data_IF_674398276138
#
_entry.id   IF_674398276138
#
_cell.length_a   1.000
_cell.length_b   1.000
_cell.length_c   1.000
_cell.angle_alpha   90.00
_cell.angle_beta   90.00
_cell.angle_gamma   90.00
#
_symmetry.space_group_name_H-M   'P 1'
#
loop_
_entity.id
_entity.type
_entity.pdbx_description
1 polymer ?
#
# COMPACT_ATOMS: atom_id res chain seq x y z
N UNK A 1 -26.50 -15.31 11.77
CA UNK A 1 -26.67 -15.75 13.10
C UNK A 1 -27.23 -16.80 13.58
N UNK A 2 -26.58 -17.52 14.35
CA UNK A 2 -27.66 -18.98 15.11
C UNK A 2 -27.64 -20.52 13.91
N UNK A 3 -27.43 -20.38 13.16
CA UNK A 3 -27.46 -21.46 12.03
C UNK A 3 -25.87 -21.47 11.29
N UNK A 4 -25.84 -22.78 10.85
CA UNK A 4 -24.54 -23.53 9.79
C UNK A 4 -24.74 -22.09 8.85
N UNK A 5 -23.73 -21.72 8.78
CA UNK A 5 -22.93 -20.81 7.64
C UNK A 5 -21.89 -21.44 6.61
N UNK A 6 -22.29 -21.76 5.31
CA UNK A 6 -21.45 -22.14 4.69
C UNK A 6 -20.54 -21.11 3.82
N UNK A 7 -19.36 -21.05 3.81
CA UNK A 7 -18.57 -20.27 2.91
C UNK A 7 -17.45 -21.04 1.80
N UNK A 8 -18.04 -21.19 0.58
CA UNK A 8 -17.05 -21.79 -0.51
C UNK A 8 -16.05 -20.65 -0.94
N UNK A 9 -14.84 -20.67 -1.12
CA UNK A 9 -13.46 -19.92 -2.36
C UNK A 9 -13.07 -20.73 -2.93
N UNK A 10 -13.41 -20.07 -4.17
CA UNK A 10 -12.99 -20.81 -5.78
C UNK A 10 -11.88 -19.70 -5.73
N UNK A 11 -10.88 -20.17 -5.78
CA UNK A 11 -8.98 -19.92 -6.73
C UNK A 11 -8.83 -21.07 -7.70
N UNK A 12 -8.16 -19.99 -8.63
CA UNK A 12 -7.59 -20.09 -9.80
C UNK A 12 -6.36 -19.44 -10.25
N UNK A 13 -5.19 -20.14 -10.71
CA UNK A 13 -4.12 -20.11 -11.13
C UNK A 13 -4.05 -20.18 -12.50
N UNK A 14 -4.53 -20.42 -13.15
CA UNK A 14 -5.35 -20.71 -14.36
C UNK A 14 -4.62 -19.64 -15.09
N UNK A 15 -3.50 -18.95 -16.21
CA UNK A 15 -3.24 -18.07 -16.48
C UNK A 15 -4.27 -17.35 -17.63
N UNK A 16 -4.63 -16.08 -17.48
CA UNK A 16 -5.53 -14.78 -17.84
C UNK A 16 -4.93 -13.98 -18.91
N UNK A 17 -4.74 -13.72 -19.68
CA UNK A 17 -4.65 -12.62 -20.85
C UNK A 17 -4.97 -11.21 -19.88
N UNK A 18 -5.49 -10.88 -19.43
CA UNK A 18 -6.57 -9.66 -18.75
C UNK A 18 -6.28 -9.12 -17.12
N UNK A 19 -5.69 -10.17 -16.53
CA UNK A 19 -5.01 -10.54 -15.02
C UNK A 19 -3.56 -9.77 -15.23
N UNK A 20 -2.98 -9.57 -14.36
CA UNK A 20 -1.69 -9.12 -13.88
C UNK A 20 -1.30 -10.33 -13.07
N UNK A 21 0.06 -10.91 -13.19
CA UNK A 21 1.42 -10.85 -14.07
C UNK A 21 0.48 -11.53 -15.08
N UNK A 22 1.08 -11.06 -16.76
CA UNK A 22 1.31 -11.63 -17.57
C UNK A 22 2.55 -12.52 -18.02
N UNK A 23 3.33 -12.49 -17.32
CA UNK A 23 4.58 -13.24 -17.74
C UNK A 23 4.92 -14.42 -16.70
N UNK A 24 5.39 -15.47 -17.12
CA UNK A 24 5.78 -16.52 -16.96
C UNK A 24 7.09 -16.56 -15.87
N UNK A 25 8.15 -15.49 -15.60
CA UNK A 25 8.96 -15.28 -14.99
C UNK A 25 8.78 -15.70 -14.08
N UNK A 26 7.40 -15.92 -12.93
CA UNK A 26 7.75 -16.19 -11.93
C UNK A 26 6.89 -17.45 -11.68
N UNK A 27 6.91 -17.95 -10.78
CA UNK A 27 5.84 -19.00 -9.86
C UNK A 27 4.27 -18.75 -9.63
N UNK A 28 3.58 -18.56 -10.21
CA UNK A 28 2.39 -18.11 -9.89
C UNK A 28 1.23 -19.70 -9.15
N UNK A 29 2.03 -19.59 -7.98
CA UNK A 29 1.38 -20.79 -7.05
C UNK A 29 -0.41 -20.71 -6.97
N UNK A 30 -1.07 -21.87 -6.91
CA UNK A 30 -2.74 -21.79 -6.64
C UNK A 30 -2.88 -21.54 -4.89
N UNK A 31 -4.10 -21.49 -4.85
CA UNK A 31 -4.64 -21.96 -3.08
C UNK A 31 -4.96 -20.47 -3.02
N UNK A 32 -4.86 -20.53 -1.11
CA UNK A 32 -4.64 -19.56 -0.14
C UNK A 32 -3.63 -19.64 0.56
N UNK A 33 -2.66 -18.75 0.48
CA UNK A 33 -0.99 -18.95 1.01
C UNK A 33 -1.09 -18.16 2.48
N UNK A 34 -2.10 -17.21 2.48
CA UNK A 34 -1.62 -16.28 3.50
C UNK A 34 -3.22 -16.02 4.39
N UNK A 35 -3.01 -15.68 5.81
CA UNK A 35 -4.22 -16.20 6.79
C UNK A 35 -5.58 -15.33 6.19
N UNK A 36 -6.62 -16.18 7.03
CA UNK A 36 -7.80 -15.95 6.37
C UNK A 36 -8.76 -15.37 7.73
N UNK A 37 -8.94 -14.14 7.94
CA UNK A 37 -9.96 -13.40 8.57
C UNK A 37 -11.43 -13.25 8.36
N UNK A 38 -12.43 -13.62 9.60
CA UNK A 38 -13.57 -13.33 9.64
C UNK A 38 -13.61 -12.07 10.44
N UNK A 39 -13.70 -11.14 10.08
CA UNK A 39 -14.10 -10.03 10.27
C UNK A 39 -15.51 -9.29 11.22
N UNK A 40 -15.78 -9.64 12.11
CA UNK A 40 -16.76 -9.38 13.13
C UNK A 40 -17.33 -7.59 13.46
N UNK A 41 -18.13 -7.00 12.27
CA UNK A 41 -18.94 -5.50 12.59
C UNK A 41 -20.13 -5.27 13.02
N UNK A 42 -20.64 -4.55 13.96
CA UNK A 42 -22.01 -3.81 13.71
C UNK A 42 -22.23 -3.02 12.58
N UNK A 43 -23.65 -2.74 12.74
CA UNK A 43 -23.92 -2.25 11.71
C UNK A 43 -23.24 -0.79 11.65
N UNK A 44 -22.90 -0.60 11.89
CA UNK A 44 -22.07 0.78 12.35
C UNK A 44 -20.60 0.43 12.15
N UNK A 45 -19.86 0.87 11.52
CA UNK A 45 -18.50 0.33 11.31
C UNK A 45 -17.52 0.97 10.56
N UNK A 46 -16.12 1.48 10.87
CA UNK A 46 -15.04 1.92 10.01
C UNK A 46 -15.58 0.62 8.57
N UNK A 47 -15.51 1.25 7.47
CA UNK A 47 -15.50 -0.08 6.09
C UNK A 47 -14.51 -0.99 6.03
N UNK A 48 -14.36 -2.13 6.54
CA UNK A 48 -13.35 -3.16 6.04
C UNK A 48 -13.51 -3.61 5.01
N UNK A 49 -14.36 -3.40 3.76
CA UNK A 49 -14.63 -3.67 1.87
C UNK A 49 -14.10 -2.43 0.91
N UNK A 50 -13.48 -1.39 1.97
CA UNK A 50 -12.64 -0.38 0.52
C UNK A 50 -11.62 -0.80 0.63
N UNK A 51 -10.83 -1.74 -0.76
CA UNK A 51 -10.10 -2.06 -1.32
C UNK A 51 -9.03 -3.44 -0.68
N UNK A 52 -10.40 -3.83 0.20
CA UNK A 52 -9.45 -4.72 1.25
C UNK A 52 -8.42 -3.75 2.12
N UNK A 53 -8.71 -3.42 2.67
CA UNK A 53 -8.25 -2.18 3.87
C UNK A 53 -9.14 -1.95 4.80
N UNK A 54 -8.42 -1.56 5.92
CA UNK A 54 -8.98 -1.27 7.29
C UNK A 54 -10.01 0.10 6.99
N UNK A 55 -10.27 1.02 5.85
CA UNK A 55 -11.76 1.83 5.38
C UNK A 55 -10.21 2.96 6.36
N UNK A 56 -8.77 2.83 6.95
CA UNK A 56 -8.55 4.82 7.21
C UNK A 56 -7.82 4.63 6.87
N UNK A 57 -7.31 6.14 6.14
CA UNK A 57 -6.11 6.53 5.22
C UNK A 57 -5.92 7.74 6.30
N UNK A 58 -4.83 8.13 5.61
CA UNK A 58 -3.83 9.22 6.92
C UNK A 58 -3.02 9.98 5.52
N UNK A 59 -3.81 10.77 5.61
CA UNK A 59 -2.79 11.59 4.00
C UNK A 59 -2.11 12.62 4.65
N UNK A 60 -1.01 12.81 4.14
CA UNK A 60 0.28 14.26 4.59
C UNK A 60 -0.04 15.07 3.31
N UNK A 61 -0.94 16.23 4.16
CA UNK A 61 -1.27 17.75 3.32
C UNK A 61 0.37 18.27 2.84
N UNK A 62 0.69 18.87 4.43
CA UNK A 62 2.17 19.78 4.47
C UNK A 62 3.16 18.97 5.57
N UNK A 63 4.17 18.76 5.39
CA UNK A 63 4.97 18.08 6.40
C UNK A 63 6.54 19.10 6.82
N UNK A 64 7.01 19.84 7.49
CA UNK A 64 8.04 20.44 7.98
C UNK A 64 8.15 19.86 9.53
N UNK A 65 9.46 20.48 9.71
CA UNK A 65 9.83 20.13 10.89
C UNK A 65 9.31 20.68 12.05
N UNK A 66 8.17 22.25 12.13
CA UNK A 66 7.18 22.47 13.00
C UNK A 66 5.75 21.70 13.34
N UNK A 67 5.77 21.44 11.90
CA UNK A 67 4.25 21.00 12.22
C UNK A 67 4.00 19.92 10.65
N UNK A 68 3.17 19.37 11.20
CA UNK A 68 2.42 18.51 10.06
C UNK A 68 0.97 18.73 9.77
N UNK A 69 0.37 19.19 8.76
CA UNK A 69 -1.10 19.24 8.12
C UNK A 69 -1.41 17.64 7.71
N UNK A 70 -2.19 16.85 8.01
CA UNK A 70 -2.92 15.74 7.82
C UNK A 70 -4.29 16.03 7.37
N UNK A 71 -4.91 14.79 6.79
CA UNK A 71 -6.34 14.80 6.91
C UNK A 71 -6.60 12.99 7.38
N UNK A 72 -7.00 12.74 7.84
CA UNK A 72 -7.80 10.96 7.77
C UNK A 72 -9.21 10.83 7.22
N UNK A 73 -8.82 9.92 6.51
CA UNK A 73 -9.87 9.73 5.14
C UNK A 73 -10.63 8.92 6.11
N UNK A 74 -11.65 8.56 6.82
CA UNK A 74 -12.40 7.53 7.11
C UNK A 74 -13.59 6.89 6.40
N UNK A 75 -13.40 5.50 5.75
CA UNK A 75 -14.84 5.09 4.80
C UNK A 75 -15.68 4.33 6.08
N UNK A 76 -17.29 5.05 5.90
CA UNK A 76 -18.11 4.33 7.33
C UNK A 76 -18.99 3.60 7.13
N UNK A 77 -19.44 2.83 7.31
CA UNK A 77 -20.59 1.67 6.89
C UNK A 77 -21.25 2.04 8.22
N UNK A 78 -22.79 2.33 7.37
CA UNK A 78 -23.54 2.69 8.67
C UNK A 78 -25.11 2.45 8.08
N UNK A 79 -26.39 2.40 8.68
CA UNK A 79 -27.60 2.63 8.39
C UNK A 79 -27.27 4.15 7.56
N UNK A 80 -28.63 4.58 6.76
CA UNK A 80 -28.53 6.32 6.17
C UNK A 80 -29.23 7.33 7.72
N UNK A 81 -29.87 6.68 8.18
CA UNK A 81 -30.73 7.38 9.80
C UNK A 81 -29.47 7.47 10.77
N UNK A 82 -28.19 6.97 10.89
CA UNK A 82 -26.95 7.34 11.92
C UNK A 82 -26.51 8.14 11.09
N UNK A 83 -26.47 9.25 12.36
CA UNK A 83 -25.86 10.44 12.21
C UNK A 83 -24.92 10.35 13.19
N UNK A 84 -24.05 9.37 13.51
CA UNK A 84 -23.49 9.44 14.53
C UNK A 84 -21.79 10.56 14.03
N UNK A 85 -21.19 10.09 14.84
CA UNK A 85 -19.72 10.84 15.20
C UNK A 85 -18.65 10.36 15.30
N UNK A 86 -17.52 10.53 14.51
CA UNK A 86 -16.11 10.24 14.21
C UNK A 86 -15.35 10.88 15.37
N UNK A 87 -14.58 10.08 16.21
CA UNK A 87 -13.74 10.79 17.18
C UNK A 87 -12.19 10.21 16.44
N UNK A 88 -11.12 11.22 15.61
CA UNK A 88 -9.67 10.61 15.33
C UNK A 88 -8.98 11.17 16.68
N UNK A 89 -8.14 9.96 17.14
CA UNK A 89 -7.18 10.25 18.36
C UNK A 89 -6.00 9.75 17.11
N UNK A 90 -4.45 10.69 17.51
CA UNK A 90 -3.41 10.36 17.17
C UNK A 90 -2.72 10.61 18.32
N UNK A 91 -1.73 9.30 18.44
CA UNK A 91 -0.96 9.44 19.35
C UNK A 91 0.65 9.52 19.02
N UNK A 92 1.65 9.97 19.67
CA UNK A 92 2.57 10.07 19.53
C UNK A 92 3.62 8.47 19.56
N UNK A 93 4.80 8.71 19.09
CA UNK A 93 5.82 7.31 19.69
C UNK A 93 5.80 7.20 20.36
N UNK A 94 5.51 7.85 21.35
CA UNK A 94 5.83 7.15 23.32
C UNK A 94 4.34 6.83 23.72
N UNK A 95 3.08 7.39 22.82
CA UNK A 95 1.56 6.99 23.29
C UNK A 95 1.08 8.00 24.05
N UNK A 96 1.15 9.50 24.08
CA UNK A 96 0.68 10.41 24.58
C UNK A 96 -0.36 10.55 23.52
N UNK A 97 -1.39 11.42 23.37
CA UNK A 97 -2.61 11.58 22.79
C UNK A 97 -1.82 13.09 22.12
N UNK A 98 -1.27 13.48 21.11
CA UNK A 98 -1.22 14.96 20.01
C UNK A 98 -2.19 15.64 19.39
N UNK A 99 -3.33 14.44 19.18
CA UNK A 99 -4.62 15.32 18.72
C UNK A 99 -5.98 14.15 18.89
N UNK A 100 -6.75 15.19 19.33
CA UNK A 100 -8.19 14.30 19.66
C UNK A 100 -8.90 15.50 18.51
N UNK A 101 -9.88 14.81 17.41
CA UNK A 101 -11.02 15.62 17.31
C UNK A 101 -12.02 14.50 16.93
N UNK A 102 -13.17 15.67 16.94
CA UNK A 102 -14.67 14.64 16.93
C UNK A 102 -14.98 15.84 15.77
N UNK A 103 -15.53 14.97 15.20
CA UNK A 103 -16.51 15.72 13.91
C UNK A 103 -17.87 14.44 13.42
N UNK A 104 -19.11 15.46 12.63
CA UNK A 104 -20.15 14.53 12.25
C UNK A 104 -19.93 13.90 11.22
N UNK A 105 -20.61 12.61 11.18
CA UNK A 105 -20.36 11.18 10.60
C UNK A 105 -21.67 11.88 9.03
N UNK A 106 -20.88 13.20 8.71
CA UNK A 106 -22.04 13.61 7.29
C UNK A 106 -21.42 12.87 5.87
N UNK A 107 -21.58 11.77 5.74
CA UNK A 107 -20.68 10.77 4.63
C UNK A 107 -21.71 11.05 3.76
N UNK A 108 -21.48 11.19 1.99
CA UNK A 108 -21.88 10.84 1.05
C UNK A 108 -21.37 9.48 1.29
N UNK A 109 -22.92 8.27 0.50
CA UNK A 109 -22.32 7.07 0.39
C UNK A 109 -21.56 7.09 -0.67
N UNK A 110 -20.36 5.85 -0.37
CA UNK A 110 -19.45 5.49 -1.62
C UNK A 110 -18.11 6.56 -0.86
N UNK A 111 -18.13 7.86 -0.14
CA UNK A 111 -17.06 8.53 0.14
C UNK A 111 -16.42 9.01 1.35
N UNK A 112 -15.39 9.21 1.66
CA UNK A 112 -14.77 9.34 3.37
C UNK A 112 -15.67 10.45 4.07
N UNK A 113 -15.32 9.99 5.23
CA UNK A 113 -15.71 11.55 5.98
C UNK A 113 -14.08 11.92 6.55
N UNK A 114 -13.79 13.10 6.05
CA UNK A 114 -12.08 13.38 5.59
C UNK A 114 -12.43 14.62 7.04
N UNK A 115 -11.62 14.29 8.17
CA UNK A 115 -11.25 14.80 8.95
C UNK A 115 -9.99 15.58 9.11
N UNK A 116 -9.69 16.71 9.01
CA UNK A 116 -7.92 17.66 9.03
C UNK A 116 -7.60 17.70 11.00
N UNK A 117 -6.21 17.34 10.74
CA UNK A 117 -5.41 17.36 12.05
C UNK A 117 -4.44 18.35 11.70
N UNK A 118 -3.61 18.50 12.95
CA UNK A 118 -2.37 19.26 12.61
C UNK A 118 -1.51 18.33 14.25
N UNK A 119 -0.25 17.93 13.80
CA UNK A 119 0.80 17.67 14.65
C UNK A 119 1.55 18.39 14.63
N UNK A 120 1.65 19.49 15.94
CA UNK A 120 3.20 20.54 16.27
C UNK A 120 4.19 19.57 16.53
N UNK A 121 5.27 19.85 16.16
CA UNK A 121 6.76 19.71 17.14
C UNK A 121 6.88 18.56 16.50
N UNK A 122 6.50 17.56 14.91
CA UNK A 122 6.53 16.38 14.90
C UNK A 122 7.80 15.70 14.75
N UNK A 123 7.77 14.08 15.58
CA UNK A 123 8.98 13.32 15.18
C UNK A 123 8.87 12.46 14.32
N UNK A 124 9.40 13.13 12.82
CA UNK A 124 9.21 12.48 11.25
C UNK A 124 10.09 11.09 11.85
N UNK A 125 9.17 10.32 11.02
CA UNK A 125 9.55 9.38 10.07
C UNK A 125 11.24 9.24 9.76
N UNK A 126 12.34 8.38 9.52
CA UNK A 126 13.07 8.22 8.96
C UNK A 126 14.19 7.36 8.80
N UNK A 127 14.97 6.38 8.14
CA UNK A 127 15.80 5.40 8.34
C UNK A 127 16.74 5.30 9.44
N UNK A 128 17.27 6.17 9.79
CA UNK A 128 17.63 6.61 11.07
C UNK A 128 16.76 6.97 12.09
N UNK A 129 15.39 7.07 12.42
CA UNK A 129 14.82 7.30 13.90
C UNK A 129 13.38 7.35 12.77
N UNK A 130 13.18 5.81 12.72
CA UNK A 130 11.55 5.21 12.58
C UNK A 130 10.70 5.54 13.95
N UNK A 131 10.30 7.00 13.84
CA UNK A 131 8.81 7.13 14.64
C UNK A 131 7.83 6.79 13.79
N UNK A 132 7.30 5.71 14.36
CA UNK A 132 5.38 5.36 14.21
C UNK A 132 4.46 6.48 15.31
N UNK A 133 3.49 6.96 14.64
CA UNK A 133 2.27 7.57 15.27
C UNK A 133 1.35 6.07 14.84
N UNK A 134 0.53 6.16 15.90
CA UNK A 134 -0.66 5.32 15.87
C UNK A 134 -1.87 6.59 15.81
N UNK A 135 -2.78 5.90 14.48
CA UNK A 135 -3.91 7.13 14.19
C UNK A 135 -5.12 6.32 14.55
N UNK A 136 -5.96 6.63 15.53
CA UNK A 136 -7.54 5.47 15.93
C UNK A 136 -8.44 6.76 15.30
N UNK A 137 -9.39 6.16 14.70
CA UNK A 137 -10.83 6.25 13.79
C UNK A 137 -11.96 5.74 15.01
N UNK A 138 -12.91 6.15 15.74
CA UNK A 138 -13.79 5.29 16.07
C UNK A 138 -15.08 6.59 15.48
N UNK A 139 -15.90 5.17 15.50
CA UNK A 139 -17.37 5.44 14.57
C UNK A 139 -18.57 5.57 16.05
N UNK A 140 -18.96 6.34 16.24
CA UNK A 140 -20.13 6.16 17.47
C UNK A 140 -21.60 6.75 16.70
N UNK A 141 -22.64 6.10 17.16
CA UNK A 141 -24.12 5.46 16.29
C UNK A 141 -25.16 5.32 17.16
N UNK A 142 -25.76 6.00 18.52
CA UNK A 142 -26.51 5.84 19.46
C UNK A 142 -25.87 4.73 20.29
N UNK A 143 -26.42 3.51 20.36
CA UNK A 143 -25.30 2.46 21.30
C UNK A 143 -24.15 1.94 20.55
N UNK A 144 -24.33 1.50 19.16
CA UNK A 144 -23.08 0.89 18.17
C UNK A 144 -22.43 1.97 18.01
N UNK A 145 -21.08 0.95 18.12
CA UNK A 145 -19.69 1.75 17.93
C UNK A 145 -18.80 0.92 17.22
N UNK A 146 -17.88 1.59 16.46
CA UNK A 146 -17.05 0.82 15.83
C UNK A 146 -15.57 1.20 15.86
N UNK A 147 -14.29 0.86 15.96
CA UNK A 147 -13.11 1.27 15.89
C UNK A 147 -11.42 0.51 15.04
N UNK A 148 -10.90 1.39 14.60
CA UNK A 148 -10.23 0.90 13.60
C UNK A 148 -9.06 1.75 13.92
N UNK A 149 -7.72 0.98 13.99
CA UNK A 149 -6.22 1.87 14.34
C UNK A 149 -4.96 1.32 13.50
N UNK A 150 -4.66 2.21 12.79
CA UNK A 150 -3.60 2.03 11.80
C UNK A 150 -2.20 2.87 12.28
N UNK A 151 -1.08 2.26 11.84
CA UNK A 151 0.07 2.80 12.34
C UNK A 151 0.35 3.64 10.93
N UNK A 152 1.31 4.89 11.59
CA UNK A 152 2.11 5.82 10.34
C UNK A 152 3.04 6.51 10.27
N UNK A 153 4.25 7.01 9.80
CA UNK A 153 5.15 7.64 10.27
C UNK A 153 5.05 9.24 9.15
N UNK A 154 5.09 10.31 9.73
CA UNK A 154 4.89 11.43 9.23
C UNK A 154 6.57 11.54 7.96
N UNK A 155 6.76 11.92 6.69
CA UNK A 155 7.93 11.86 6.62
C UNK A 155 7.54 13.02 4.94
N UNK A 156 8.71 13.81 4.70
CA UNK A 156 8.46 14.16 3.04
C UNK A 156 8.68 12.98 2.26
N UNK A 157 9.10 12.79 1.24
CA UNK A 157 9.75 12.14 0.08
C UNK A 157 9.87 12.99 -1.24
N UNK A 158 10.64 13.17 -1.59
CA UNK A 158 11.15 13.57 -3.30
C UNK A 158 12.27 12.89 -4.17
N UNK A 159 11.65 13.28 -5.06
CA UNK A 159 12.65 12.24 -6.44
C UNK A 159 13.39 13.85 -6.61
N UNK A 160 14.18 13.48 -6.69
CA UNK A 160 15.83 14.67 -7.62
C UNK A 160 16.68 14.51 -8.75
N UNK A 161 17.19 15.03 -9.45
CA UNK A 161 18.91 14.70 -10.01
C UNK A 161 19.74 13.80 -9.56
N UNK A 162 19.94 14.66 -8.26
CA UNK A 162 20.84 14.32 -7.16
C UNK A 162 20.26 12.60 -6.48
N UNK A 163 19.08 11.79 -6.21
CA UNK A 163 18.43 10.94 -6.12
C UNK A 163 17.53 11.03 -5.42
N UNK A 164 16.57 9.96 -4.61
CA UNK A 164 15.81 9.99 -2.88
C UNK A 164 15.94 11.07 -1.83
N UNK A 165 15.24 11.81 -1.70
CA UNK A 165 15.27 12.99 -0.74
C UNK A 165 14.22 12.41 0.29
N UNK A 166 14.73 12.16 1.35
CA UNK A 166 13.98 12.08 2.51
C UNK A 166 14.22 12.99 3.71
N UNK A 167 13.02 13.50 4.45
CA UNK A 167 12.85 14.83 5.05
C UNK A 167 14.27 15.67 4.66
N UNK A 168 14.45 15.80 2.99
CA UNK A 168 15.40 16.76 2.81
C UNK A 168 16.50 16.43 2.21
N UNK A 169 16.86 15.37 3.22
CA UNK A 169 18.11 14.95 3.20
C UNK A 169 18.41 13.93 1.64
N UNK A 170 19.19 13.95 1.19
CA UNK A 170 19.86 12.76 -0.25
C UNK A 170 20.38 11.45 0.61
N UNK A 171 19.05 10.74 0.29
CA UNK A 171 19.06 8.98 0.52
C UNK A 171 19.73 8.70 -0.48
N UNK A 172 20.74 7.42 -0.34
CA UNK A 172 21.30 6.64 -1.49
C UNK A 172 20.68 5.01 -1.58
N UNK A 173 19.87 4.55 -2.31
CA UNK A 173 19.45 3.10 -2.03
C UNK A 173 20.32 2.41 -2.10
N UNK A 174 20.27 1.35 -0.92
CA UNK A 174 21.46 0.22 -1.30
C UNK A 174 20.19 -0.81 -1.32
N UNK A 175 19.53 -1.12 -2.02
CA UNK A 175 18.59 -2.17 -2.27
C UNK A 175 18.84 -3.67 -2.55
N UNK A 176 17.73 -4.57 -2.01
CA UNK A 176 17.99 -5.89 -2.32
C UNK A 176 16.29 -6.38 -2.83
N UNK A 177 16.31 -7.14 -3.94
CA UNK A 177 15.16 -7.81 -4.51
C UNK A 177 14.88 -8.57 -3.75
N UNK A 178 13.19 -8.53 -2.95
CA UNK A 178 12.55 -9.80 -2.38
C UNK A 178 11.68 -10.64 -3.31
N UNK A 179 11.78 -12.00 -4.12
CA UNK A 179 10.78 -12.45 -4.34
C UNK A 179 9.79 -13.21 -3.69
N UNK A 180 8.52 -13.37 -3.97
CA UNK A 180 7.79 -14.56 -3.32
C UNK A 180 7.70 -15.87 -2.85
N UNK A 181 9.25 -15.96 -3.14
CA UNK A 181 8.70 -17.62 -3.48
C UNK A 181 10.36 -18.12 -2.82
N UNK A 182 9.85 -19.63 -1.81
CA UNK A 182 10.85 -19.93 -0.95
C UNK A 182 11.08 -21.75 -1.63
N UNK A 183 11.97 -22.31 -1.74
CA UNK A 183 11.73 -23.61 -1.76
C UNK A 183 11.49 -24.65 -1.11
N UNK A 184 11.22 -24.16 0.20
CA UNK A 184 10.31 -24.93 1.45
C UNK A 184 9.17 -24.42 1.40
N UNK A 185 8.37 -23.49 1.25
CA UNK A 185 6.79 -22.97 1.42
C UNK A 185 6.73 -22.03 0.39
N UNK A 186 7.22 -21.80 -0.70
CA UNK A 186 6.89 -21.66 -2.14
C UNK A 186 6.43 -20.07 -1.33
N UNK A 187 5.02 -19.36 -1.76
CA UNK A 187 4.49 -18.12 -1.36
C UNK A 187 3.92 -18.21 0.10
N UNK A 188 4.04 -19.84 0.92
CA UNK A 188 3.34 -19.54 2.18
C UNK A 188 4.60 -19.27 3.34
N UNK A 189 4.38 -17.81 3.10
CA UNK A 189 5.25 -17.47 4.23
C UNK A 189 5.09 -16.63 5.49
N UNK A 190 5.59 -17.52 6.47
CA UNK A 190 5.29 -17.05 7.92
C UNK A 190 5.78 -15.46 7.98
N UNK A 191 5.59 -15.37 9.12
CA UNK A 191 6.40 -14.42 10.20
C UNK A 191 7.62 -14.49 10.11
N UNK A 192 7.99 -15.72 10.77
CA UNK A 192 9.48 -16.16 10.89
C UNK A 192 10.46 -16.07 9.59
N UNK A 193 9.96 -16.61 8.07
CA UNK A 193 10.63 -16.75 7.21
C UNK A 193 10.81 -14.86 6.94
N UNK A 194 10.02 -13.93 6.63
CA UNK A 194 10.09 -12.82 6.80
C UNK A 194 11.29 -11.89 7.65
N UNK A 195 11.08 -12.34 8.76
CA UNK A 195 12.31 -11.93 10.25
C UNK A 195 13.57 -12.90 9.50
N UNK A 196 13.95 -13.89 8.91
CA UNK A 196 14.98 -14.51 8.71
C UNK A 196 15.23 -13.83 7.33
N UNK A 197 14.55 -13.51 6.36
CA UNK A 197 14.84 -12.51 4.96
C UNK A 197 15.27 -10.81 5.58
N UNK A 198 14.85 -10.34 6.59
CA UNK A 198 15.47 -9.28 7.10
C UNK A 198 16.42 -9.05 7.77
N UNK A 199 16.83 -10.86 8.40
CA UNK A 199 17.85 -10.90 9.11
C UNK A 199 19.50 -10.60 7.95
N UNK A 200 18.79 -11.01 6.80
CA UNK A 200 19.84 -10.93 5.34
C UNK A 200 20.00 -9.47 4.96
N UNK A 201 18.85 -9.10 4.54
CA UNK A 201 18.93 -7.68 4.34
C UNK A 201 19.63 -6.86 5.20
N UNK A 202 19.57 -6.91 6.48
CA UNK A 202 20.54 -6.02 7.50
C UNK A 202 22.12 -6.60 7.20
N UNK A 203 22.38 -7.92 7.39
CA UNK A 203 23.79 -8.48 7.36
C UNK A 203 24.55 -7.82 6.28
N UNK A 204 24.06 -7.76 4.62
CA UNK A 204 24.20 -7.38 3.43
C UNK A 204 24.38 -5.61 3.37
N UNK A 205 24.04 -4.94 4.99
CA UNK A 205 23.73 -3.45 5.27
C UNK A 205 22.99 -3.04 3.96
N UNK A 206 22.29 -3.61 3.38
CA UNK A 206 20.85 -2.83 2.53
C UNK A 206 20.15 -2.11 3.56
N UNK A 207 19.54 -1.07 2.42
CA UNK A 207 18.80 -0.38 3.42
C UNK A 207 17.67 0.64 2.79
N UNK A 208 17.15 -0.46 1.70
CA UNK A 208 15.84 -0.81 1.16
C UNK A 208 15.67 -2.10 0.60
N UNK A 209 14.00 -2.27 0.39
CA UNK A 209 13.86 -3.08 -0.21
C UNK A 209 13.18 -3.37 -1.42
N UNK A 210 13.09 -3.74 -2.28
CA UNK A 210 12.36 -4.02 -3.97
C UNK A 210 11.65 -4.84 -3.66
N UNK A 211 9.78 -5.09 -3.42
CA UNK A 211 8.99 -6.28 -4.08
C UNK A 211 8.71 -5.98 -4.92
N UNK A 212 9.20 -6.81 -5.74
CA UNK A 212 9.24 -7.39 -6.79
C UNK A 212 7.61 -7.81 -7.57
N UNK A 213 7.17 -7.54 -8.56
CA UNK A 213 5.76 -7.77 -8.70
C UNK A 213 4.89 -8.17 -7.66
N UNK A 214 4.91 -7.35 -7.29
CA UNK A 214 4.20 -7.09 -6.35
C UNK A 214 3.93 -7.09 -4.84
N UNK A 215 3.36 -6.96 -4.01
CA UNK A 215 2.85 -6.83 -2.54
C UNK A 215 3.41 -7.89 -1.80
N UNK A 216 4.16 -8.04 -0.88
CA UNK A 216 4.43 -8.72 0.46
C UNK A 216 3.11 -8.96 1.27
N UNK A 217 3.30 -9.80 2.09
CA UNK A 217 2.25 -9.61 3.50
C UNK A 217 2.45 -7.87 4.31
N UNK A 218 1.46 -7.61 4.73
CA UNK A 218 1.88 -6.72 5.45
C UNK A 218 2.62 -6.60 6.92
N UNK A 219 2.87 -7.79 7.14
CA UNK A 219 4.11 -7.94 7.90
C UNK A 219 5.31 -7.72 7.53
N UNK A 220 5.33 -7.51 6.43
CA UNK A 220 6.88 -7.18 5.97
C UNK A 220 6.71 -5.61 6.15
N UNK A 221 6.01 -5.21 5.50
CA UNK A 221 5.90 -3.70 5.87
C UNK A 221 5.52 -2.99 7.07
N UNK A 222 5.11 -3.57 7.97
CA UNK A 222 4.98 -3.80 9.57
C UNK A 222 6.55 -3.49 9.97
N UNK A 223 7.42 -4.62 9.55
CA UNK A 223 8.59 -4.35 10.25
C UNK A 223 9.65 -3.62 9.89
N UNK A 224 9.44 -3.16 8.22
CA UNK A 224 10.40 -2.27 7.49
C UNK A 224 10.07 -0.76 8.38
N UNK A 225 8.75 -0.34 8.67
CA UNK A 225 8.38 1.21 9.00
C UNK A 225 9.17 1.33 10.59
N UNK A 226 9.21 -0.25 11.04
CA UNK A 226 9.91 -0.41 12.30
C UNK A 226 11.11 -0.25 12.91
N UNK A 227 11.82 -1.26 11.54
CA UNK A 227 13.10 -1.30 11.35
C UNK A 227 13.94 0.26 10.19
N UNK A 228 12.99 1.43 9.79
CA UNK A 228 13.37 2.59 9.27
C UNK A 228 14.01 1.60 7.73
N UNK A 229 13.88 0.52 7.22
CA UNK A 229 13.95 -0.06 6.06
C UNK A 229 13.23 0.53 4.95
N UNK A 230 13.42 1.01 3.91
CA UNK A 230 12.76 1.51 2.77
C UNK A 230 12.19 0.92 1.66
N UNK A 231 10.82 0.75 0.95
CA UNK A 231 10.16 -0.12 0.27
C UNK A 231 9.98 0.54 -0.69
N UNK A 232 10.08 -0.28 -1.89
CA UNK A 232 9.60 0.06 -3.40
C UNK A 232 8.62 -0.86 -3.60
N UNK A 233 7.47 -0.50 -4.09
CA UNK A 233 6.51 -2.24 -4.44
C UNK A 233 6.18 -1.82 -6.18
N UNK A 234 6.51 -2.87 -6.62
CA UNK A 234 5.56 -3.10 -7.90
C UNK A 234 4.28 -3.42 -8.26
N UNK A 235 3.57 -2.67 -9.24
CA UNK A 235 2.88 -3.65 -10.20
C UNK A 235 3.42 -4.29 -10.86
N UNK A 236 2.45 -5.67 -10.62
CA UNK A 236 3.22 -6.83 -11.49
C UNK A 236 3.20 -6.66 -12.88
N UNK A 237 3.20 -5.76 -13.78
CA UNK A 237 3.16 -5.18 -14.76
C UNK A 237 4.62 -5.50 -15.54
N UNK A 238 4.74 -6.59 -15.77
CA UNK A 238 5.90 -7.30 -16.41
C UNK A 238 6.04 -7.87 -17.87
N UNK A 239 6.90 -7.60 -18.60
CA UNK A 239 6.95 -8.20 -20.15
C UNK A 239 8.49 -8.40 -20.79
N UNK A 240 8.59 -9.93 -19.98
CA UNK A 240 9.80 -10.31 -20.78
C UNK A 240 9.82 -10.73 -22.21
N UNK A 241 11.80 -10.90 -22.71
CA UNK A 241 11.44 -11.06 -24.21
C UNK A 241 11.49 -12.66 -24.20
N UNK A 242 11.32 -13.88 -23.73
CA UNK A 242 11.48 -14.92 -23.71
C UNK A 242 10.17 -15.35 -24.89
N UNK A 243 10.82 -16.52 -25.39
CA UNK A 243 9.58 -17.23 -26.36
C UNK A 243 9.11 -17.76 -25.23
N UNK A 244 7.47 -17.34 -25.78
CA UNK A 244 6.23 -18.01 -25.01
C UNK A 244 5.80 -17.15 -23.99
N UNK A 245 6.46 -16.03 -24.00
CA UNK A 245 5.92 -14.52 -23.21
C UNK A 245 4.57 -14.26 -23.41
N UNK A 246 3.63 -14.18 -22.91
CA UNK A 246 2.04 -13.50 -23.43
C UNK A 246 2.34 -12.00 -24.20
N UNK A 247 1.70 -11.67 -25.37
CA UNK A 247 2.03 -10.41 -25.40
C UNK A 247 1.15 -9.61 -24.79
N UNK A 248 1.62 -8.12 -24.58
CA UNK A 248 0.55 -7.16 -24.13
C UNK A 248 -0.54 -7.42 -24.58
N UNK A 249 -1.77 -7.45 -24.20
CA UNK A 249 -2.92 -7.77 -24.98
C UNK A 249 -3.30 -6.20 -24.43
N UNK A 250 -3.86 -5.23 -25.23
CA UNK A 250 -4.31 -3.62 -24.58
C UNK A 250 -5.69 -3.54 -24.55
N UNK A 251 -6.29 -4.64 -24.54
CA UNK A 251 -7.76 -4.78 -24.61
C UNK A 251 -8.13 -3.86 -22.88
N UNK A 252 -9.82 -3.12 -23.18
CA UNK A 252 -10.30 -2.68 -21.72
C UNK A 252 -9.63 -3.20 -20.85
N UNK A 253 -10.55 -4.96 -20.81
CA UNK A 253 -10.51 -5.34 -19.90
C UNK A 253 -9.24 -5.29 -18.63
N UNK A 254 -8.16 -5.79 -19.75
CA UNK A 254 -6.72 -5.45 -18.85
C UNK A 254 -6.34 -4.39 -18.26
N UNK A 255 -6.37 -3.57 -19.15
CA UNK A 255 -6.32 -1.73 -18.79
C UNK A 255 -7.35 -1.76 -17.36
N UNK A 256 -8.50 -2.33 -17.58
CA UNK A 256 -9.13 -1.65 -16.48
C UNK A 256 -9.09 -2.89 -15.04
N UNK A 257 -8.37 -4.38 -15.14
CA UNK A 257 -8.06 -4.63 -14.04
C UNK A 257 -6.93 -4.52 -13.49
N UNK A 258 -5.68 -3.81 -14.36
CA UNK A 258 -4.31 -3.53 -14.38
C UNK A 258 -4.27 -1.60 -13.32
N UNK A 259 -5.55 -1.60 -13.50
CA UNK A 259 -6.00 0.28 -12.93
C UNK A 259 -6.51 -0.52 -11.63
N UNK A 260 -7.44 -1.34 -11.38
CA UNK A 260 -7.60 -1.96 -10.05
C UNK A 260 -6.65 -2.21 -8.72
N UNK A 261 -6.27 -3.42 -10.15
CA UNK A 261 -4.96 -4.07 -8.91
C UNK A 261 -4.07 -2.87 -8.67
N UNK A 262 -3.74 -1.62 -9.19
CA UNK A 262 -2.83 -0.80 -8.71
C UNK A 262 -3.29 -0.08 -7.77
N UNK A 263 -4.70 0.10 -7.89
CA UNK A 263 -5.59 1.25 -6.83
C UNK A 263 -5.18 0.53 -5.28
N UNK A 264 -5.67 -1.38 -5.44
CA UNK A 264 -5.35 -2.12 -4.27
C UNK A 264 -4.37 -1.95 -3.52
N UNK A 265 -3.11 -2.59 -4.36
CA UNK A 265 -1.75 -2.16 -3.88
C UNK A 265 -1.56 -0.98 -3.52
N UNK A 266 -1.78 -0.12 -3.86
CA UNK A 266 -1.73 1.53 -3.07
C UNK A 266 -2.87 1.68 -1.88
N UNK A 267 -3.73 1.56 -1.90
CA UNK A 267 -4.57 1.61 -0.73
C UNK A 267 -4.46 0.79 0.38
N UNK A 268 -3.78 -0.30 0.61
CA UNK A 268 -3.68 -1.62 1.38
C UNK A 268 -1.86 -1.01 2.07
N UNK A 269 -1.16 -0.27 1.12
CA UNK A 269 -0.16 -0.25 1.26
C UNK A 269 -0.09 1.38 1.81
N UNK A 270 -0.98 2.17 1.72
CA UNK A 270 -1.04 3.80 1.94
C UNK A 270 -0.20 4.35 3.23
N UNK A 271 -0.66 3.28 4.24
CA UNK A 271 -0.41 4.43 5.62
C UNK A 271 1.09 4.10 5.75
N UNK A 272 1.75 3.07 5.32
CA UNK A 272 3.53 3.01 5.64
C UNK A 272 4.27 3.25 5.70
N UNK A 273 4.95 3.91 6.27
CA UNK A 273 5.94 4.80 5.69
C UNK A 273 7.42 5.10 5.48
N UNK A 274 7.44 3.69 5.11
CA UNK A 274 8.57 2.69 4.57
C UNK A 274 8.30 2.66 3.50
N UNK A 275 7.49 2.67 2.88
CA UNK A 275 7.47 2.33 1.23
C UNK A 275 7.05 4.02 0.83
N UNK A 276 8.33 3.89 -0.04
CA UNK A 276 8.58 5.34 -0.58
C UNK A 276 8.35 5.80 -1.97
N UNK A 277 8.27 4.45 -2.80
CA UNK A 277 8.32 5.05 -3.76
C UNK A 277 6.93 3.85 -4.60
N UNK A 278 6.65 4.15 -5.73
CA UNK A 278 5.61 2.58 -6.69
C UNK A 278 6.18 2.76 -7.70
N UNK A 279 6.42 1.34 -7.98
CA UNK A 279 6.84 0.68 -9.36
C UNK A 279 5.81 0.62 -10.22
N UNK A 280 5.81 1.20 -11.71
CA UNK A 280 4.40 1.23 -12.50
C UNK A 280 4.44 -0.20 -13.22
N UNK A 281 5.89 -0.68 -13.28
CA UNK A 281 6.19 -1.96 -14.38
C UNK A 281 7.44 -2.11 -14.25
N UNK A 282 7.78 -3.86 -14.72
CA UNK A 282 9.46 -4.10 -14.62
C UNK A 282 9.63 -4.82 -16.04
N UNK A 283 10.78 -4.26 -16.19
CA UNK A 283 11.47 -4.94 -17.48
C UNK A 283 10.45 -5.45 -18.87
N UNK A 284 9.56 -4.40 -18.99
CA UNK A 284 8.56 -3.89 -19.82
C UNK A 284 9.37 -3.75 -21.09
N UNK A 285 9.81 -4.86 -22.39
CA UNK A 285 10.25 -4.53 -23.62
C UNK A 285 9.40 -4.09 -24.66
N UNK A 286 9.68 -2.77 -25.31
CA UNK A 286 8.83 -2.30 -26.35
C UNK A 286 8.79 -3.07 -27.83
N UNK A 287 8.81 -4.32 -27.60
CA UNK A 287 8.46 -4.91 -29.03
C UNK A 287 7.27 -5.22 -29.12
N UNK A 288 6.99 -5.03 -30.61
CA UNK A 288 5.53 -4.64 -30.85
C UNK A 288 4.43 -4.00 -30.19
N UNK A 289 3.19 -4.36 -29.49
CA UNK A 289 2.53 -3.25 -29.28
C UNK A 289 3.44 -2.07 -28.45
N UNK A 290 2.71 -0.71 -28.39
CA UNK A 290 3.44 0.21 -27.63
C UNK A 290 2.59 0.38 -26.63
N UNK A 291 3.21 -0.07 -25.10
CA UNK A 291 2.74 0.05 -24.02
C UNK A 291 2.66 0.96 -23.11
N UNK A 292 3.23 2.33 -24.12
CA UNK A 292 3.50 3.74 -23.38
C UNK A 292 2.44 4.50 -23.11
N UNK A 293 1.20 4.53 -23.41
CA UNK A 293 0.06 5.03 -23.34
C UNK A 293 -0.62 4.41 -21.98
N UNK A 294 -0.80 3.03 -21.83
CA UNK A 294 -1.21 2.59 -20.99
C UNK A 294 0.01 2.75 -19.49
N UNK A 295 0.99 2.60 -19.71
CA UNK A 295 2.49 3.41 -18.28
C UNK A 295 1.63 4.23 -18.14
N UNK A 296 1.66 5.07 -18.77
CA UNK A 296 1.23 7.04 -18.67
C UNK A 296 -0.40 6.89 -18.00
N UNK A 297 -0.90 5.72 -18.41
CA UNK A 297 -2.20 5.93 -17.86
C UNK A 297 -2.55 5.61 -16.19
N UNK A 298 -1.87 4.42 -16.31
CA UNK A 298 -1.30 3.93 -14.59
C UNK A 298 -0.81 4.90 -13.51
N UNK A 299 0.18 5.96 -14.63
CA UNK A 299 1.11 6.90 -13.80
C UNK A 299 0.53 8.22 -13.56
N UNK A 300 -0.60 7.90 -14.24
CA UNK A 300 -2.04 9.61 -13.99
C UNK A 300 -3.34 8.55 -12.95
N UNK A 301 -3.05 7.02 -12.96
CA UNK A 301 -4.26 6.82 -12.13
C UNK A 301 -3.63 6.38 -10.75
N UNK A 302 -2.54 6.40 -10.44
CA UNK A 302 -1.20 6.76 -9.10
C UNK A 302 -1.56 7.91 -8.23
N UNK A 303 -1.02 8.54 -9.40
CA UNK A 303 -0.80 10.08 -8.87
C UNK A 303 -2.44 10.55 -8.09
N UNK A 304 -3.25 10.11 -8.72
CA UNK A 304 -4.50 10.45 -7.88
C UNK A 304 -4.80 9.82 -6.39
N UNK A 305 -4.28 8.57 -6.55
CA UNK A 305 -4.77 7.83 -5.32
C UNK A 305 -3.41 8.54 -4.14
N UNK A 306 -2.32 8.26 -5.06
CA UNK A 306 -1.31 9.06 -3.84
C UNK A 306 -0.05 9.83 -4.76
N UNK A 307 -0.67 11.10 -4.77
CA UNK A 307 0.19 12.00 -5.16
C UNK A 307 1.94 12.47 -4.40
N UNK A 308 2.19 11.66 -3.38
CA UNK A 308 3.14 11.81 -2.26
C UNK A 308 4.59 11.22 -2.72
N UNK A 309 4.24 10.38 -3.19
CA UNK A 309 5.17 9.30 -3.33
C UNK A 309 5.66 9.42 -4.78
N UNK A 310 6.88 9.47 -5.45
CA UNK A 310 7.52 9.25 -6.70
C UNK A 310 7.13 7.74 -7.26
N UNK A 311 7.14 7.83 -8.64
CA UNK A 311 6.63 6.71 -9.33
C UNK A 311 8.28 6.67 -10.03
N UNK A 312 8.15 5.10 -10.05
CA UNK A 312 9.45 4.68 -10.83
C UNK A 312 9.18 3.12 -11.46
N UNK A 313 10.14 2.56 -12.30
CA UNK A 313 10.00 1.46 -13.38
C UNK A 313 12.06 0.86 -13.58
N UNK A 314 11.80 -0.08 -13.68
CA UNK A 314 12.51 -0.93 -13.72
C UNK A 314 12.85 -1.20 -15.20
N UNK A 315 13.07 -0.56 -16.16
CA UNK A 315 13.99 -0.32 -17.45
C UNK A 315 14.59 -0.78 -17.84
N UNK A 316 15.33 -1.66 -19.21
CA UNK A 316 16.12 -1.83 -19.45
C UNK A 316 16.70 -0.96 -20.80
N UNK A 317 15.70 -0.36 -21.34
CA UNK A 317 15.65 0.82 -22.25
C UNK A 317 15.82 1.76 -21.88
N UNK A 318 16.21 2.39 -22.92
CA UNK A 318 16.61 4.50 -23.20
C UNK A 318 15.35 4.77 -23.71
N UNK A 319 14.58 6.19 -23.31
CA UNK A 319 13.74 6.66 -24.14
C UNK A 319 12.42 7.00 -22.87
N UNK A 320 11.18 7.45 -23.61
CA UNK A 320 10.35 8.13 -23.03
C UNK A 320 9.64 7.22 -22.04
N UNK A 321 9.88 6.13 -21.41
CA UNK A 321 9.25 5.41 -20.17
C UNK A 321 9.92 5.70 -18.96
N UNK A 322 10.68 6.60 -18.96
CA UNK A 322 11.79 7.00 -17.83
C UNK A 322 11.34 8.21 -17.00
N UNK A 323 10.51 9.05 -17.30
CA UNK A 323 9.75 9.98 -16.48
C UNK A 323 9.02 9.80 -15.55
#
# INVERSE_FOLDING_TARGET
>A
FGAENRLLVVVSNTFQNDVLPTSTEQNVYGGIYRDVDLILTDRVAVSPTVWGTDGLFVEQVSVDDDAVEGRAAVYVSAPKDCQGMITLTVRDPDGYVVVEKTQKNNRTAGEPVTIPFTVDAPRLWSPAAPNLYTVTARVACDSLSDEVTVRTGFRRIAASGRGLLVNGDTVRLHGVALYHDRASVANAFTAADYDEDLAFVHDVGANAVHSVSGPHDQYLYDRLDERGLMAWIDLPLMRSPYLGDVFYFPTERFRANGREQLREIVAQNFNHPSVVMWGIFSLVWQRGDDVTPYIRELHTALKRVDPSRPTVALSNQDGELNT
#
